data_IF_618585304592
#
_entry.id   IF_618585304592
#
_cell.length_a   1.000
_cell.length_b   1.000
_cell.length_c   1.000
_cell.angle_alpha   90.00
_cell.angle_beta   90.00
_cell.angle_gamma   90.00
#
_symmetry.space_group_name_H-M   'P 1'
#
loop_
_entity.id
_entity.type
_entity.pdbx_description
1 polymer ?
#
# COMPACT_ATOMS: atom_id res chain seq x y z
N UNK A 1 -21.12 3.62 12.41
CA UNK A 1 -21.14 3.98 10.73
C UNK A 1 -21.02 2.13 10.38
N UNK A 2 -21.81 1.86 9.99
CA UNK A 2 -21.45 0.44 9.30
C UNK A 2 -22.42 0.19 7.95
N UNK A 3 -21.26 -0.58 7.13
CA UNK A 3 -22.09 -0.65 5.54
C UNK A 3 -21.59 -1.67 5.68
N UNK A 4 -22.73 -2.71 4.44
CA UNK A 4 -22.26 -4.27 4.12
C UNK A 4 -22.75 -3.81 2.55
N UNK A 5 -21.66 -4.54 1.47
CA UNK A 5 -22.11 -4.78 0.61
C UNK A 5 -21.37 -6.00 -0.68
N UNK A 6 -21.96 -5.90 -1.75
CA UNK A 6 -21.95 -7.31 -2.45
C UNK A 6 -21.65 -6.69 -4.02
N UNK A 7 -20.89 -7.88 -4.30
CA UNK A 7 -20.65 -7.61 -6.01
C UNK A 7 -20.92 -8.74 -6.63
N UNK A 8 -21.39 -8.60 -7.57
CA UNK A 8 -20.89 -9.88 -8.75
C UNK A 8 -20.67 -9.29 -10.66
N UNK A 9 -19.31 -9.60 -11.24
CA UNK A 9 -19.08 -9.74 -12.42
C UNK A 9 -18.53 -10.98 -13.48
N UNK A 10 -19.11 -10.83 -14.55
CA UNK A 10 -19.14 -12.29 -15.08
C UNK A 10 -19.04 -11.98 -16.40
N UNK A 11 -18.15 -12.74 -17.05
CA UNK A 11 -17.57 -12.87 -18.41
C UNK A 11 -17.81 -14.10 -19.43
N UNK A 12 -19.08 -13.98 -20.04
CA UNK A 12 -18.70 -15.22 -20.72
C UNK A 12 -18.78 -15.53 -22.22
N UNK A 13 -18.61 -16.71 -23.14
CA UNK A 13 -18.31 -16.51 -24.18
C UNK A 13 -18.11 -18.19 -25.27
N UNK A 14 -17.85 -18.47 -25.79
CA UNK A 14 -17.93 -19.61 -26.78
C UNK A 14 -16.61 -20.78 -26.00
N UNK A 15 -17.58 -21.34 -24.83
CA UNK A 15 -16.74 -22.30 -23.53
C UNK A 15 -16.23 -21.22 -22.83
N UNK A 16 -16.27 -20.42 -23.01
CA UNK A 16 -15.31 -19.47 -21.93
C UNK A 16 -16.44 -19.03 -20.68
N UNK A 17 -16.08 -18.90 -19.49
CA UNK A 17 -16.56 -18.00 -18.92
C UNK A 17 -15.23 -17.59 -17.40
N UNK A 18 -15.74 -16.27 -17.09
CA UNK A 18 -14.97 -16.13 -15.89
C UNK A 18 -16.20 -15.36 -14.37
N UNK A 19 -16.49 -16.05 -13.64
CA UNK A 19 -17.50 -15.54 -12.83
C UNK A 19 -16.81 -15.08 -11.19
N UNK A 20 -17.19 -13.92 -11.11
CA UNK A 20 -16.34 -13.13 -9.61
C UNK A 20 -17.51 -12.88 -8.87
N UNK A 21 -17.60 -13.33 -7.81
CA UNK A 21 -18.82 -12.38 -6.64
C UNK A 21 -17.92 -12.48 -5.19
N UNK A 22 -18.56 -11.18 -4.52
CA UNK A 22 -17.53 -10.60 -3.29
C UNK A 22 -19.03 -10.05 -2.40
N UNK A 23 -18.17 -10.16 -1.20
CA UNK A 23 -18.98 -9.03 -0.05
C UNK A 23 -17.97 -8.51 0.92
N UNK A 24 -18.43 -7.18 1.29
CA UNK A 24 -17.31 -6.37 1.56
C UNK A 24 -18.13 -5.79 2.69
N UNK A 25 -17.45 -5.15 3.89
CA UNK A 25 -17.83 -4.76 5.33
C UNK A 25 -17.05 -3.78 5.41
N UNK A 26 -17.35 -2.64 6.34
CA UNK A 26 -16.79 -1.53 6.62
C UNK A 26 -17.61 -1.66 7.99
N UNK A 27 -17.19 -1.14 9.30
CA UNK A 27 -17.32 -1.07 10.43
C UNK A 27 -16.28 0.02 11.21
N UNK A 28 -16.97 0.73 11.70
CA UNK A 28 -16.56 2.05 12.76
C UNK A 28 -16.70 1.51 14.38
N UNK A 29 -15.93 1.13 14.60
CA UNK A 29 -16.43 0.72 16.14
C UNK A 29 -16.65 2.25 17.43
N UNK A 30 -15.57 3.05 16.99
CA UNK A 30 -15.89 4.55 17.65
C UNK A 30 -15.04 5.36 16.73
N UNK A 31 -14.68 6.50 17.56
CA UNK A 31 -13.95 7.90 16.75
C UNK A 31 -12.79 7.37 15.94
N UNK A 32 -11.60 6.26 16.66
CA UNK A 32 -10.51 5.71 16.42
C UNK A 32 -10.32 4.93 15.53
N UNK A 33 -11.12 3.93 15.85
CA UNK A 33 -11.13 2.45 15.39
C UNK A 33 -11.64 2.41 14.62
N UNK A 34 -11.28 1.66 12.90
CA UNK A 34 -12.28 1.38 12.07
C UNK A 34 -11.87 0.11 11.06
N UNK A 35 -12.67 -0.81 10.80
CA UNK A 35 -12.08 -2.60 10.05
C UNK A 35 -12.83 -2.33 8.67
N UNK A 36 -12.10 -2.35 7.71
CA UNK A 36 -12.38 -2.99 6.57
C UNK A 36 -12.29 -4.27 6.17
N UNK A 37 -13.49 -5.46 5.75
CA UNK A 37 -12.82 -6.48 4.79
C UNK A 37 -13.72 -6.64 3.64
N UNK A 38 -13.08 -7.03 2.61
CA UNK A 38 -13.35 -7.45 1.53
C UNK A 38 -13.13 -8.90 1.10
N UNK A 39 -14.39 -9.86 0.70
CA UNK A 39 -13.64 -11.19 0.45
C UNK A 39 -14.68 -11.38 -0.78
N UNK A 40 -13.57 -12.44 -1.87
CA UNK A 40 -14.10 -12.30 -3.44
C UNK A 40 -13.86 -13.64 -3.71
N UNK A 41 -14.53 -14.72 -4.21
CA UNK A 41 -14.60 -15.97 -5.12
C UNK A 41 -14.28 -16.04 -6.54
N UNK A 42 -13.76 -15.70 -6.91
CA UNK A 42 -13.53 -16.53 -8.76
C UNK A 42 -13.42 -17.60 -9.13
N UNK A 43 -14.19 -17.90 -10.22
CA UNK A 43 -14.16 -19.27 -10.89
C UNK A 43 -14.41 -18.86 -12.34
N UNK A 44 -13.23 -19.26 -12.98
CA UNK A 44 -12.87 -19.45 -14.31
C UNK A 44 -13.01 -20.70 -15.42
N UNK A 45 -13.58 -20.73 -16.13
CA UNK A 45 -13.37 -21.78 -17.05
C UNK A 45 -13.04 -21.47 -18.37
N UNK A 46 -12.23 -22.26 -19.03
CA UNK A 46 -11.62 -21.99 -20.32
C UNK A 46 -11.99 -22.44 -21.45
N UNK A 47 -11.90 -22.92 -22.56
CA UNK A 47 -11.86 -23.87 -23.99
C UNK A 47 -11.27 -24.66 -23.80
N UNK A 48 -11.12 -26.06 -23.92
CA UNK A 48 -10.47 -27.15 -24.08
C UNK A 48 -8.78 -26.54 -24.54
N UNK A 49 -8.96 -26.01 -25.84
CA UNK A 49 -8.27 -26.22 -26.57
C UNK A 49 -7.00 -24.68 -26.62
N UNK A 50 -7.80 -23.68 -25.65
CA UNK A 50 -6.94 -22.80 -24.86
C UNK A 50 -6.69 -23.24 -23.57
N UNK A 51 -7.10 -24.24 -22.64
CA UNK A 51 -6.35 -24.75 -21.68
C UNK A 51 -5.37 -25.57 -21.97
N UNK A 52 -5.74 -26.37 -22.30
CA UNK A 52 -4.23 -27.41 -23.72
C UNK A 52 -3.42 -26.37 -23.63
N UNK A 53 -3.09 -25.35 -24.68
CA UNK A 53 -2.03 -24.68 -25.28
C UNK A 53 -1.61 -23.52 -24.20
N UNK A 54 -1.72 -23.37 -22.77
CA UNK A 54 -1.82 -22.54 -21.56
C UNK A 54 -0.97 -23.81 -20.73
N UNK A 55 -0.88 -25.08 -21.01
CA UNK A 55 -0.43 -26.08 -19.98
C UNK A 55 -1.44 -26.08 -18.68
N UNK A 56 -2.47 -25.36 -18.70
CA UNK A 56 -3.68 -25.63 -17.61
C UNK A 56 -4.70 -26.33 -17.76
N UNK A 57 -5.39 -26.46 -16.26
CA UNK A 57 -6.68 -26.92 -16.28
C UNK A 57 -8.07 -26.11 -17.12
N UNK A 58 -9.23 -26.43 -17.72
CA UNK A 58 -10.11 -26.08 -18.22
C UNK A 58 -10.88 -25.40 -17.02
N UNK A 59 -10.48 -25.81 -15.94
CA UNK A 59 -11.12 -24.88 -14.22
C UNK A 59 -10.24 -24.45 -13.78
N UNK A 60 -10.40 -23.51 -13.19
CA UNK A 60 -9.81 -22.31 -12.37
C UNK A 60 -10.34 -21.63 -11.38
N UNK A 61 -9.90 -21.71 -9.89
CA UNK A 61 -10.49 -20.85 -9.15
C UNK A 61 -9.78 -20.28 -7.67
N UNK A 62 -10.16 -19.13 -7.51
CA UNK A 62 -9.57 -18.74 -5.88
C UNK A 62 -10.36 -17.98 -5.11
N UNK A 63 -9.79 -17.59 -4.21
CA UNK A 63 -10.44 -16.42 -3.05
C UNK A 63 -9.80 -15.12 -3.20
N UNK A 64 -9.73 -14.31 -2.92
CA UNK A 64 -9.22 -13.02 -2.44
C UNK A 64 -9.38 -12.70 -1.52
N UNK A 65 -9.00 -12.29 0.04
CA UNK A 65 -9.31 -11.83 0.90
C UNK A 65 -8.42 -10.42 1.10
N UNK A 66 -8.76 -9.31 1.51
CA UNK A 66 -8.11 -7.87 2.13
C UNK A 66 -8.84 -7.88 3.78
N UNK A 67 -8.04 -7.43 4.32
CA UNK A 67 -8.43 -6.82 5.88
C UNK A 67 -7.86 -5.78 6.32
N UNK A 68 -8.18 -4.62 6.39
CA UNK A 68 -7.63 -3.22 6.77
C UNK A 68 -7.76 -2.59 8.24
N UNK A 69 -7.48 -2.86 9.04
CA UNK A 69 -7.80 -1.81 10.42
C UNK A 69 -6.98 -0.76 10.59
N UNK A 70 -7.68 -0.06 11.22
CA UNK A 70 -6.93 1.82 11.37
C UNK A 70 -7.23 2.12 12.90
N UNK A 71 -6.56 2.48 13.11
CA UNK A 71 -6.49 3.88 14.13
C UNK A 71 -5.85 4.99 14.14
N UNK A 72 -6.51 5.75 14.56
CA UNK A 72 -6.48 7.01 14.45
C UNK A 72 -6.57 7.67 15.79
N UNK A 73 -5.49 7.96 16.35
CA UNK A 73 -5.89 9.39 17.20
C UNK A 73 -5.01 10.94 17.06
N UNK A 74 -5.07 11.86 18.49
CA UNK A 74 -4.39 12.65 17.70
C UNK A 74 -2.69 12.35 18.13
N UNK A 75 -2.17 11.55 19.05
CA UNK A 75 -1.36 10.87 19.48
C UNK A 75 -0.36 9.55 18.65
N UNK A 76 -0.97 9.51 18.21
CA UNK A 76 -0.84 8.08 17.42
C UNK A 76 -1.80 7.21 16.47
N UNK A 77 -1.05 6.89 15.07
CA UNK A 77 -1.34 6.39 14.23
C UNK A 77 -1.17 5.06 14.12
N UNK A 78 -2.05 4.00 14.26
CA UNK A 78 -1.85 2.77 13.41
C UNK A 78 -2.50 2.10 12.42
N UNK A 79 -1.79 1.38 11.61
CA UNK A 79 -2.79 0.55 10.17
C UNK A 79 -2.14 -0.84 10.27
N UNK A 80 -3.08 -1.61 10.02
CA UNK A 80 -2.72 -3.21 9.98
C UNK A 80 -3.01 -3.46 8.49
N UNK A 81 -3.10 -4.18 7.29
CA UNK A 81 -2.92 -4.25 6.57
C UNK A 81 -2.88 -5.92 6.00
N UNK A 82 -3.80 -6.92 5.54
CA UNK A 82 -3.27 -8.14 5.27
C UNK A 82 -3.89 -8.41 3.77
N UNK A 83 -3.55 -8.82 3.02
CA UNK A 83 -4.22 -9.37 1.56
C UNK A 83 -3.80 -10.33 1.17
N UNK A 84 -4.57 -11.70 0.73
CA UNK A 84 -3.98 -13.09 0.56
C UNK A 84 -4.73 -13.19 -0.61
N UNK A 85 -4.21 -13.12 -1.96
CA UNK A 85 -5.13 -13.74 -3.26
C UNK A 85 -4.73 -14.71 -3.33
N UNK A 86 -5.38 -16.16 -3.67
CA UNK A 86 -5.18 -17.20 -4.31
C UNK A 86 -4.25 -17.54 -5.77
N UNK A 87 -3.91 -18.58 -5.64
CA UNK A 87 -2.54 -18.65 -7.25
C UNK A 87 -3.71 -18.64 -8.76
N UNK A 88 -5.30 -19.35 -7.89
CA UNK A 88 -6.18 -19.30 -9.02
C UNK A 88 -6.98 -17.98 -9.31
N UNK A 89 -7.03 -16.93 -8.42
CA UNK A 89 -7.88 -16.11 -8.75
C UNK A 89 -7.71 -15.38 -9.89
N UNK A 90 -8.75 -14.78 -10.57
CA UNK A 90 -9.18 -14.52 -11.73
C UNK A 90 -10.33 -13.34 -11.60
N UNK A 91 -10.04 -12.20 -12.14
CA UNK A 91 -10.84 -11.06 -12.14
C UNK A 91 -10.91 -10.45 -13.76
N UNK A 92 -12.02 -11.01 -14.55
CA UNK A 92 -11.68 -10.60 -16.22
C UNK A 92 -12.01 -8.80 -16.08
N UNK A 93 -13.45 -8.41 -15.21
CA UNK A 93 -13.51 -7.18 -15.63
C UNK A 93 -12.92 -6.33 -13.61
N UNK A 94 -11.87 -6.70 -13.92
CA UNK A 94 -10.58 -5.99 -13.03
C UNK A 94 -9.00 -6.38 -13.24
N UNK A 95 -8.76 -5.25 -12.34
CA UNK A 95 -6.91 -5.46 -12.51
C UNK A 95 -6.32 -5.87 -11.40
N UNK A 96 -6.00 -7.26 -11.86
CA UNK A 96 -5.32 -7.76 -10.84
C UNK A 96 -3.87 -8.35 -11.15
N UNK A 97 -2.87 -7.52 -11.16
CA UNK A 97 -1.78 -8.05 -11.66
C UNK A 97 -0.76 -9.11 -11.26
N UNK A 98 -1.04 -9.24 -9.94
CA UNK A 98 -0.15 -10.68 -9.13
C UNK A 98 -1.30 -11.15 -8.28
N UNK A 99 -0.82 -12.67 -8.42
CA UNK A 99 -1.66 -13.54 -7.75
C UNK A 99 -0.74 -14.29 -7.01
N UNK A 100 -0.99 -15.43 -6.37
CA UNK A 100 -0.41 -16.39 -5.62
C UNK A 100 0.01 -15.22 -4.28
N UNK A 101 -0.22 -14.32 -3.54
CA UNK A 101 0.53 -13.68 -2.56
C UNK A 101 -0.58 -14.22 -1.35
N UNK A 102 0.13 -13.46 -0.40
CA UNK A 102 0.03 -13.69 1.27
C UNK A 102 0.74 -12.48 1.56
N UNK A 103 0.10 -10.78 1.62
CA UNK A 103 0.93 -10.00 1.95
C UNK A 103 0.47 -9.18 3.47
N UNK A 104 1.19 -9.02 3.91
CA UNK A 104 0.80 -8.39 5.52
C UNK A 104 1.67 -7.19 5.88
N UNK A 105 0.87 -6.09 6.09
CA UNK A 105 1.68 -4.65 5.85
C UNK A 105 1.30 -4.18 7.73
N UNK A 106 2.17 -3.52 8.38
CA UNK A 106 1.58 -2.98 9.54
C UNK A 106 2.48 -1.42 9.36
N UNK A 107 1.87 -0.11 10.39
CA UNK A 107 2.28 1.01 9.84
C UNK A 107 2.29 1.44 11.57
N UNK A 108 3.00 2.01 12.10
CA UNK A 108 3.02 3.17 13.22
C UNK A 108 3.64 4.32 13.58
N UNK A 109 2.72 5.25 13.76
CA UNK A 109 3.37 6.47 13.76
C UNK A 109 2.84 7.26 15.45
N UNK A 110 4.42 7.69 16.06
CA UNK A 110 4.26 8.07 17.32
C UNK A 110 4.25 9.96 17.07
N UNK A 111 3.16 11.21 17.15
CA UNK A 111 2.91 11.88 16.77
C UNK A 111 3.09 12.96 18.14
N UNK A 112 4.10 14.31 18.54
CA UNK A 112 4.30 14.90 19.11
C UNK A 112 3.74 16.19 18.77
N UNK A 113 3.23 16.84 19.53
CA UNK A 113 2.43 18.34 19.29
C UNK A 113 3.22 19.21 20.05
N UNK A 114 3.50 20.24 19.28
CA UNK A 114 3.86 21.34 20.13
C UNK A 114 2.90 22.45 20.50
N UNK A 115 2.95 22.93 21.71
CA UNK A 115 2.46 24.10 22.47
C UNK A 115 2.74 25.58 21.80
N UNK A 116 2.02 26.83 21.56
CA UNK A 116 2.34 27.96 21.07
C UNK A 116 3.49 28.53 21.47
N UNK A 117 4.76 28.83 21.13
CA UNK A 117 5.81 29.44 21.67
C UNK A 117 6.99 28.47 21.72
N UNK A 118 6.67 26.72 21.32
CA UNK A 118 7.79 25.88 21.25
C UNK A 118 8.61 26.30 19.86
N UNK A 119 9.56 25.34 19.91
CA UNK A 119 10.53 25.24 18.38
C UNK A 119 10.07 23.92 17.51
N UNK A 120 9.14 23.43 17.94
CA UNK A 120 8.47 22.94 17.30
C UNK A 120 7.17 22.93 17.27
N UNK A 121 6.32 22.09 15.79
CA UNK A 121 4.79 22.48 16.08
C UNK A 121 4.36 20.72 15.72
N UNK A 122 4.94 20.22 15.10
CA UNK A 122 4.61 18.55 15.44
C UNK A 122 6.47 17.67 14.97
N UNK A 123 6.72 16.86 15.82
CA UNK A 123 6.95 15.80 15.34
C UNK A 123 6.49 14.13 15.28
N UNK A 124 6.82 14.17 14.22
CA UNK A 124 6.35 12.26 13.95
C UNK A 124 7.42 11.36 13.60
N UNK A 125 8.01 10.11 14.72
CA UNK A 125 8.17 9.20 14.64
C UNK A 125 6.79 8.29 13.50
N UNK A 126 7.62 7.45 12.44
CA UNK A 126 7.12 6.31 12.23
C UNK A 126 8.02 5.10 11.43
N UNK A 127 7.22 4.02 11.42
CA UNK A 127 7.72 2.68 11.24
C UNK A 127 6.48 2.17 10.90
N UNK A 128 7.25 1.71 8.64
CA UNK A 128 6.21 0.72 8.21
C UNK A 128 7.18 -0.74 7.99
N UNK A 129 6.26 -1.95 7.94
CA UNK A 129 6.73 -3.02 7.64
C UNK A 129 5.95 -3.84 6.79
N UNK A 130 6.18 -4.12 5.60
CA UNK A 130 5.71 -5.20 4.69
C UNK A 130 6.48 -6.37 4.48
N UNK A 131 5.52 -7.26 4.48
CA UNK A 131 5.90 -8.54 3.57
C UNK A 131 5.12 -9.61 2.90
N UNK A 132 5.37 -10.02 2.05
CA UNK A 132 4.90 -10.71 0.89
C UNK A 132 5.36 -12.01 0.62
N UNK A 133 4.10 -13.05 0.69
CA UNK A 133 5.03 -14.43 0.52
C UNK A 133 4.23 -15.30 -0.52
N UNK A 134 4.85 -16.18 -1.38
CA UNK A 134 3.57 -16.80 -2.04
C UNK A 134 2.84 -17.69 -1.33
N UNK A 135 2.29 -18.72 -1.50
CA UNK A 135 1.46 -19.88 -1.02
C UNK A 135 2.18 -20.99 -0.32
N UNK A 136 3.53 -20.73 -1.21
CA UNK A 136 4.82 -21.56 -0.46
C UNK A 136 5.43 -21.39 0.66
N UNK A 137 5.17 -20.46 0.94
CA UNK A 137 5.47 -19.42 1.93
C UNK A 137 6.86 -19.21 1.71
N UNK A 138 7.52 -18.92 0.18
CA UNK A 138 8.68 -18.54 -0.21
C UNK A 138 8.62 -17.01 -0.33
N UNK A 139 9.23 -15.84 0.43
CA UNK A 139 9.22 -14.50 0.98
C UNK A 139 9.39 -14.14 -0.27
N UNK A 140 8.91 -13.35 -0.86
CA UNK A 140 8.90 -12.51 -2.45
C UNK A 140 9.33 -11.30 -2.05
N UNK A 141 8.76 -10.23 -1.55
CA UNK A 141 9.25 -9.19 -1.26
C UNK A 141 9.49 -8.58 0.38
N UNK A 142 9.83 -7.45 0.85
CA UNK A 142 9.67 -7.05 2.16
C UNK A 142 10.11 -6.14 1.89
N UNK A 143 9.43 -4.81 3.01
CA UNK A 143 9.70 -2.98 2.21
C UNK A 143 9.95 -2.99 4.19
N UNK A 144 10.63 -1.97 4.56
CA UNK A 144 10.82 -1.69 5.86
C UNK A 144 11.25 -0.27 5.93
N UNK A 145 10.10 0.83 6.43
CA UNK A 145 10.37 2.06 6.35
C UNK A 145 10.71 2.68 7.50
N UNK A 146 11.41 3.38 8.22
CA UNK A 146 11.73 4.31 9.02
C UNK A 146 11.33 5.68 9.06
N UNK A 147 10.69 6.15 9.66
CA UNK A 147 10.30 7.95 8.87
C UNK A 147 10.36 9.02 10.54
N UNK A 148 10.80 10.20 9.92
CA UNK A 148 11.16 11.30 11.09
C UNK A 148 10.33 12.43 9.98
N UNK A 149 9.76 12.84 11.03
CA UNK A 149 8.92 14.16 10.27
C UNK A 149 9.46 15.55 11.27
N UNK A 150 9.60 16.45 10.95
CA UNK A 150 9.55 17.96 11.90
C UNK A 150 8.74 18.31 11.27
N UNK A 151 7.90 19.53 12.23
CA UNK A 151 7.61 20.73 11.49
C UNK A 151 7.23 22.04 12.55
N UNK A 152 8.13 22.94 12.20
CA UNK A 152 8.22 24.31 13.21
C UNK A 152 7.84 25.16 12.75
N UNK A 153 8.44 26.60 13.27
CA UNK A 153 8.28 27.95 12.88
C UNK A 153 8.76 27.80 11.53
N UNK A 154 7.97 29.66 10.93
CA UNK A 154 8.19 29.66 9.48
C UNK A 154 7.93 28.48 8.91
N UNK A 155 6.63 27.97 8.86
CA UNK A 155 6.28 26.46 7.99
C UNK A 155 7.63 25.47 7.32
N UNK A 156 8.64 25.47 8.53
CA UNK A 156 9.47 24.50 8.23
C UNK A 156 8.88 23.29 8.44
N UNK A 157 9.90 22.60 7.48
CA UNK A 157 9.39 20.85 6.87
C UNK A 157 10.64 20.50 7.08
N UNK A 158 10.88 19.34 7.81
CA UNK A 158 12.14 18.27 7.25
C UNK A 158 11.61 16.91 7.68
N UNK A 159 11.65 15.98 6.41
CA UNK A 159 11.02 14.79 6.17
C UNK A 159 12.37 14.19 5.69
N UNK A 160 12.35 12.82 6.56
CA UNK A 160 13.63 11.41 6.36
C UNK A 160 12.63 10.88 6.62
N UNK A 161 13.08 9.71 5.14
CA UNK A 161 12.68 8.52 5.61
C UNK A 161 14.21 7.21 5.36
N UNK A 162 14.52 6.23 5.55
CA UNK A 162 15.29 5.17 5.47
C UNK A 162 14.49 3.91 4.93
N UNK A 163 14.78 3.41 4.08
CA UNK A 163 14.05 2.54 3.16
C UNK A 163 14.78 1.05 3.39
N UNK A 164 14.30 0.09 3.05
CA UNK A 164 14.89 -1.06 3.18
C UNK A 164 14.07 -1.60 2.38
N UNK A 165 14.32 -2.25 0.83
CA UNK A 165 13.32 -3.21 0.53
C UNK A 165 14.39 -4.28 -0.03
N UNK A 166 13.40 -5.76 -0.09
CA UNK A 166 13.65 -6.88 -0.81
C UNK A 166 12.44 -7.44 -1.36
N UNK A 167 13.60 -7.80 -2.57
CA UNK A 167 12.13 -8.41 -3.74
C UNK A 167 12.71 -9.42 -4.74
N UNK A 168 11.61 -10.50 -4.91
CA UNK A 168 12.31 -11.27 -6.10
C UNK A 168 11.87 -11.11 -7.58
N UNK A 169 13.04 -10.95 -8.30
CA UNK A 169 12.52 -10.73 -9.61
C UNK A 169 13.05 -12.01 -10.81
N UNK A 170 12.57 -12.65 -11.60
CA UNK A 170 13.04 -13.39 -12.09
C UNK A 170 13.84 -14.40 -11.72
N UNK A 171 13.67 -14.97 -10.15
CA UNK A 171 14.70 -16.02 -9.71
C UNK A 171 15.43 -15.58 -9.33
N UNK A 172 16.03 -14.00 -9.30
CA UNK A 172 17.11 -13.16 -8.29
C UNK A 172 16.37 -12.39 -7.51
N UNK A 173 16.91 -12.31 -6.23
CA UNK A 173 17.02 -11.46 -4.97
C UNK A 173 17.73 -10.37 -4.78
N UNK A 174 17.24 -9.15 -4.88
CA UNK A 174 17.53 -7.76 -4.93
C UNK A 174 17.67 -7.13 -3.68
N UNK A 175 18.21 -6.45 -2.63
CA UNK A 175 18.40 -5.49 -2.01
C UNK A 175 18.73 -4.33 -1.81
N UNK A 176 18.06 -3.42 -1.60
CA UNK A 176 18.28 -2.35 -2.01
C UNK A 176 18.19 -1.42 -0.19
N UNK A 177 18.88 -0.10 -0.62
CA UNK A 177 18.91 0.49 0.40
C UNK A 177 18.65 1.82 0.25
N UNK A 178 17.64 2.53 0.69
CA UNK A 178 18.02 4.44 0.40
C UNK A 178 17.41 4.92 1.64
N UNK A 179 17.65 6.27 1.31
CA UNK A 179 17.58 6.99 2.44
C UNK A 179 16.89 8.34 1.55
N UNK A 180 15.73 9.01 1.79
CA UNK A 180 15.03 10.22 1.23
C UNK A 180 14.62 10.88 2.21
N UNK A 181 15.50 12.59 1.72
CA UNK A 181 15.48 13.49 2.89
C UNK A 181 14.55 14.76 2.21
N UNK A 182 13.65 15.54 2.47
CA UNK A 182 13.36 16.77 2.33
C UNK A 182 13.19 18.17 3.76
N UNK A 183 13.79 19.01 3.20
CA UNK A 183 13.40 20.44 4.26
C UNK A 183 12.92 21.38 3.21
N UNK A 184 11.80 22.15 3.60
CA UNK A 184 10.82 22.99 3.18
C UNK A 184 10.75 24.36 4.10
N UNK A 185 11.46 25.82 4.10
CA UNK A 185 10.31 26.31 4.96
C UNK A 185 10.39 27.70 4.03
N UNK A 186 8.98 28.81 4.96
CA UNK A 186 9.09 29.66 4.22
C UNK A 186 9.19 30.76 5.00
N UNK A 187 10.51 31.50 5.41
CA UNK A 187 11.11 32.43 6.96
C UNK A 187 10.39 33.95 6.27
N UNK A 188 9.93 34.14 4.81
CA UNK A 188 9.10 35.45 4.79
C UNK A 188 7.94 35.24 3.60
N UNK A 189 7.19 36.14 3.76
CA UNK A 189 5.57 36.11 3.27
C UNK A 189 6.09 36.04 1.71
N UNK A 190 5.74 35.05 1.11
CA UNK A 190 5.80 34.58 -0.23
C UNK A 190 7.06 34.04 -0.94
N UNK A 191 7.79 33.75 0.30
CA UNK A 191 9.61 33.26 -0.35
C UNK A 191 9.26 31.80 0.21
N UNK A 192 9.44 30.99 -0.25
CA UNK A 192 9.65 29.52 -0.31
C UNK A 192 11.30 28.78 -0.68
N UNK A 193 11.80 28.28 0.42
CA UNK A 193 13.01 27.70 -0.04
C UNK A 193 12.92 26.25 0.39
N UNK A 194 13.53 24.97 -0.33
CA UNK A 194 13.08 24.03 -0.41
C UNK A 194 14.52 22.85 -1.01
N UNK A 195 14.92 21.87 -0.25
CA UNK A 195 15.56 20.83 -0.97
C UNK A 195 15.48 19.58 -0.66
N UNK A 196 15.41 18.72 -1.65
CA UNK A 196 15.28 17.27 -1.61
C UNK A 196 16.42 16.45 -2.38
N UNK A 197 16.93 15.53 -1.66
CA UNK A 197 17.75 14.30 -1.94
C UNK A 197 17.15 13.28 -1.59
N UNK A 198 18.10 11.99 -2.17
CA UNK A 198 17.82 10.38 -2.29
C UNK A 198 19.35 9.78 -2.07
N UNK A 199 19.88 9.22 -1.06
CA UNK A 199 21.04 8.69 -1.22
C UNK A 199 20.98 7.17 -0.92
N UNK A 200 21.87 6.72 -1.63
CA UNK A 200 21.84 5.13 -1.60
C UNK A 200 21.58 4.51 -3.07
N UNK A 201 21.43 3.18 -2.49
CA UNK A 201 21.35 2.26 -3.80
C UNK A 201 19.34 2.52 -4.61
N UNK A 202 19.29 3.88 -5.33
CA UNK A 202 18.68 3.61 -5.82
C UNK A 202 17.95 2.71 -6.83
N UNK A 203 18.02 2.25 -7.61
CA UNK A 203 17.52 1.17 -8.55
C UNK A 203 18.87 0.10 -9.18
N UNK A 204 18.11 -0.53 -9.14
CA UNK A 204 18.58 -1.94 -9.72
C UNK A 204 17.91 -1.21 -11.21
N UNK A 205 18.43 -1.34 -12.70
CA UNK A 205 18.29 -1.15 -13.68
C UNK A 205 17.74 -2.30 -14.49
N UNK A 206 16.47 -2.39 -14.16
CA UNK A 206 15.24 -3.43 -14.79
C UNK A 206 14.83 -3.40 -16.50
N UNK A 207 15.16 -1.75 -16.68
CA UNK A 207 14.87 -1.51 -17.80
C UNK A 207 15.73 -2.30 -18.90
N UNK A 208 17.08 -3.06 -18.72
CA UNK A 208 17.58 -3.94 -19.46
C UNK A 208 16.15 -5.05 -19.16
N UNK A 209 15.21 -5.52 -19.03
CA UNK A 209 14.81 -6.32 -18.62
C UNK A 209 13.25 -5.59 -18.26
N UNK A 210 12.12 -4.60 -19.11
CA UNK A 210 11.07 -4.44 -19.30
C UNK A 210 10.71 -4.30 -17.88
N UNK A 211 10.81 -3.36 -17.28
CA UNK A 211 9.48 -2.35 -16.48
C UNK A 211 10.21 -1.40 -15.46
N UNK A 212 9.64 -0.02 -15.63
CA UNK A 212 9.98 0.76 -14.12
C UNK A 212 8.71 0.40 -13.17
N UNK A 213 8.97 0.18 -11.86
CA UNK A 213 8.50 0.05 -10.62
C UNK A 213 8.72 1.56 -9.67
N UNK A 214 7.72 2.43 -9.74
CA UNK A 214 7.99 3.21 -9.34
C UNK A 214 6.29 2.89 -7.97
N UNK A 215 6.46 2.91 -6.31
CA UNK A 215 5.51 2.44 -5.81
C UNK A 215 5.38 3.84 -5.30
N UNK A 216 4.64 4.94 -5.73
CA UNK A 216 3.48 5.95 -5.50
C UNK A 216 2.73 5.56 -4.13
N UNK A 217 3.67 4.86 -2.93
CA UNK A 217 2.52 5.09 -1.64
C UNK A 217 2.21 6.67 -1.76
N UNK A 218 0.87 6.64 -1.86
CA UNK A 218 -0.27 7.43 -1.73
C UNK A 218 -0.86 7.26 -0.12
N UNK A 219 0.53 7.71 0.68
CA UNK A 219 0.30 8.16 2.34
C UNK A 219 -0.69 9.40 2.40
N UNK A 220 -1.38 9.15 2.30
CA UNK A 220 -2.91 10.49 2.62
C UNK A 220 -2.65 11.43 2.59
N UNK A 221 -2.87 12.30 1.42
CA UNK A 221 -2.60 13.97 1.07
C UNK A 221 -2.76 14.68 2.89
N UNK A 222 -1.75 15.53 2.89
CA UNK A 222 -1.78 16.63 4.01
C UNK A 222 -3.47 17.05 3.91
N UNK A 223 -4.24 16.37 4.61
CA UNK A 223 -5.43 17.48 5.07
C UNK A 223 -4.54 19.07 5.17
N UNK A 224 -4.84 20.14 4.32
CA UNK A 224 -4.59 20.93 4.53
C UNK A 224 -6.14 21.46 4.65
N UNK A 225 -6.30 21.76 6.02
CA UNK A 225 -7.49 22.35 6.70
C UNK A 225 -6.59 24.38 6.40
N UNK A 226 -7.56 24.70 5.55
CA UNK A 226 -7.61 26.32 5.70
C UNK A 226 -8.32 26.40 7.24
N UNK A 227 -7.38 27.35 7.95
CA UNK A 227 -8.40 27.72 8.72
C UNK A 227 -9.34 28.92 8.87
N UNK A 228 -10.32 28.60 9.56
CA UNK A 228 -11.60 29.46 8.81
C UNK A 228 -10.87 31.13 9.80
N UNK A 229 -11.53 32.15 8.63
CA UNK A 229 -11.06 33.54 8.78
C UNK A 229 -12.31 33.95 9.96
N UNK A 230 -12.16 33.95 11.03
CA UNK A 230 -13.40 35.47 11.59
C UNK A 230 -12.09 36.00 12.11
#
# INVERSE_FOLDING_TARGET
MSTLGFLYAGRAGEGYGNHLAGADAFQRFDQKNSLTLQFLRSETRYPADLATALGQGEKQGGNALLLQFSYYSRNWIFGLYYNDISPGFRADFGYVPRVDIREGTAVAYRQFWGRPGQWFNMIRLGLLGQAVYDHKSNLTDRILIAGFLYQGPLNTLFNIHANSQHFLYNGRTFDLVNSDLMFQISPLSGALFGWQAKVGVEQVDITRLNRTFFPEIGLCPPIVRRAPRW
#
